data_IF_343881255695
#
_entry.id   IF_343881255695
#
_cell.length_a   1.000
_cell.length_b   1.000
_cell.length_c   1.000
_cell.angle_alpha   90.00
_cell.angle_beta   90.00
_cell.angle_gamma   90.00
#
_symmetry.space_group_name_H-M   'P 1'
#
loop_
_entity.id
_entity.type
_entity.pdbx_description
1 polymer ?
#
# COMPACT_ATOMS: atom_id res chain seq x y z
N UNK A 1 13.18 -13.84 -7.50
CA UNK A 1 12.28 -12.81 -7.97
C UNK A 1 10.66 -13.08 -8.12
N UNK A 2 10.47 -15.00 -8.83
CA UNK A 2 9.11 -14.90 -9.19
C UNK A 2 8.32 -14.84 -8.27
N UNK A 3 8.88 -15.76 -6.93
CA UNK A 3 8.25 -15.94 -5.78
C UNK A 3 8.49 -14.79 -4.28
N UNK A 4 8.88 -13.78 -5.17
CA UNK A 4 8.54 -12.62 -4.11
C UNK A 4 7.48 -11.61 -4.32
N UNK A 5 7.04 -10.68 -4.00
CA UNK A 5 6.39 -9.53 -4.04
C UNK A 5 6.75 -8.37 -2.92
N UNK A 6 6.64 -6.88 -3.56
CA UNK A 6 6.84 -5.65 -3.15
C UNK A 6 5.24 -4.94 -3.07
N UNK A 7 5.07 -4.56 -1.78
CA UNK A 7 3.95 -3.81 -1.83
C UNK A 7 2.70 -4.60 -2.40
N UNK A 8 2.63 -5.66 -2.94
CA UNK A 8 1.33 -6.81 -3.29
C UNK A 8 1.63 -7.13 -4.43
N UNK A 9 2.49 -6.37 -5.37
CA UNK A 9 2.86 -6.71 -6.89
C UNK A 9 4.00 -7.65 -6.72
N UNK A 10 4.11 -8.43 -7.72
CA UNK A 10 4.83 -9.78 -8.08
C UNK A 10 6.10 -9.18 -8.24
N UNK A 11 7.34 -9.58 -7.38
CA UNK A 11 8.59 -8.89 -8.23
C UNK A 11 9.38 -8.98 -9.40
N UNK A 12 9.24 -10.40 -10.01
CA UNK A 12 9.41 -10.60 -11.65
C UNK A 12 8.15 -10.63 -12.45
N UNK A 13 7.48 -9.98 -12.55
CA UNK A 13 6.48 -8.96 -13.32
C UNK A 13 6.81 -7.73 -13.49
N UNK A 14 6.79 -7.02 -11.79
CA UNK A 14 7.24 -5.64 -11.88
C UNK A 14 8.77 -5.50 -12.51
N UNK A 15 9.80 -6.47 -12.39
CA UNK A 15 11.48 -6.20 -13.12
C UNK A 15 10.76 -5.84 -14.46
N UNK A 16 10.09 -7.06 -15.19
CA UNK A 16 9.53 -7.37 -16.56
C UNK A 16 8.82 -6.25 -17.06
N UNK A 17 8.04 -5.39 -16.15
CA UNK A 17 7.17 -4.29 -16.80
C UNK A 17 8.53 -2.64 -17.07
N UNK A 18 9.31 -2.75 -15.66
CA UNK A 18 10.40 -2.12 -15.74
C UNK A 18 11.14 -1.94 -16.85
N UNK A 19 11.37 -3.37 -16.77
CA UNK A 19 12.66 -3.47 -18.15
C UNK A 19 12.38 -3.47 -19.83
N UNK A 20 10.91 -3.79 -19.89
CA UNK A 20 10.34 -3.09 -21.12
C UNK A 20 9.83 -1.42 -20.96
N UNK A 21 9.97 -0.79 -20.19
CA UNK A 21 9.74 0.51 -19.89
C UNK A 21 10.81 1.42 -20.35
N UNK A 22 12.34 1.05 -19.84
CA UNK A 22 13.35 1.18 -19.91
C UNK A 22 13.97 1.01 -21.10
N UNK A 23 13.30 -0.52 -21.38
CA UNK A 23 14.22 -0.82 -23.03
C UNK A 23 13.05 0.51 -24.57
N UNK A 24 11.84 0.71 -24.20
CA UNK A 24 11.30 1.84 -24.86
C UNK A 24 11.57 3.58 -24.75
N UNK A 25 12.25 3.39 -23.21
CA UNK A 25 12.65 4.76 -23.34
C UNK A 25 14.50 5.36 -23.73
N UNK A 26 14.93 4.15 -23.76
CA UNK A 26 16.07 3.94 -24.11
C UNK A 26 16.30 3.75 -25.75
N UNK A 27 15.54 3.44 -26.29
CA UNK A 27 15.26 3.59 -27.79
C UNK A 27 14.91 4.61 -28.06
N UNK A 28 14.18 5.72 -27.82
CA UNK A 28 13.21 6.88 -28.47
C UNK A 28 14.34 7.86 -28.05
N UNK A 29 15.65 7.68 -26.92
CA UNK A 29 17.05 8.44 -26.67
C UNK A 29 18.09 8.13 -27.44
N UNK A 30 17.33 6.98 -28.46
CA UNK A 30 19.19 6.93 -29.07
C UNK A 30 19.81 6.12 -27.93
N UNK A 31 19.89 5.24 -27.16
CA UNK A 31 20.59 4.18 -26.21
C UNK A 31 20.28 3.22 -26.27
N UNK A 32 21.41 2.38 -25.84
CA UNK A 32 21.67 1.07 -25.61
C UNK A 32 20.35 0.29 -25.08
N UNK A 33 19.41 0.09 -25.67
CA UNK A 33 17.99 -0.92 -25.27
C UNK A 33 18.48 -1.83 -24.86
N UNK A 34 19.61 -3.04 -25.01
CA UNK A 34 19.72 -4.24 -24.65
C UNK A 34 20.10 -3.69 -23.22
N UNK A 35 21.15 -2.97 -22.89
CA UNK A 35 21.61 -2.65 -21.31
C UNK A 35 20.49 -2.09 -20.54
N UNK A 36 19.87 -1.30 -21.27
CA UNK A 36 18.19 -0.86 -20.72
C UNK A 36 17.67 -1.89 -20.11
N UNK A 37 17.33 -2.90 -20.65
CA UNK A 37 16.67 -4.40 -20.83
C UNK A 37 16.94 -4.61 -19.37
N UNK A 38 18.56 -4.97 -19.30
CA UNK A 38 18.94 -5.55 -18.76
C UNK A 38 18.99 -4.76 -17.12
N UNK A 39 19.37 -3.79 -17.16
CA UNK A 39 19.47 -2.74 -15.91
C UNK A 39 17.86 -2.57 -15.39
N UNK A 40 16.54 -2.61 -16.04
CA UNK A 40 15.41 -2.66 -15.54
C UNK A 40 15.00 -4.09 -14.69
N UNK A 41 15.78 -5.02 -15.75
CA UNK A 41 15.84 -6.62 -14.63
C UNK A 41 16.06 -6.63 -14.04
N UNK A 42 17.13 -6.16 -13.55
CA UNK A 42 18.35 -6.87 -12.22
C UNK A 42 17.68 -5.27 -11.35
N UNK A 43 17.19 -4.31 -11.71
CA UNK A 43 17.29 -2.79 -10.50
C UNK A 43 17.24 -3.91 -9.42
N UNK A 44 16.10 -4.47 -9.19
CA UNK A 44 15.52 -5.21 -7.74
C UNK A 44 15.67 -6.45 -7.08
N UNK A 45 17.01 -6.72 -7.48
CA UNK A 45 17.32 -8.47 -7.47
C UNK A 45 17.85 -8.39 -6.04
N UNK A 46 18.69 -7.26 -5.52
CA UNK A 46 18.66 -7.18 -4.07
C UNK A 46 17.64 -7.43 -2.94
N UNK A 47 16.59 -7.58 -3.41
CA UNK A 47 15.16 -7.68 -2.83
C UNK A 47 15.22 -9.59 -2.54
N UNK A 48 15.76 -10.57 -2.96
CA UNK A 48 15.58 -11.80 -3.48
C UNK A 48 16.44 -12.88 -2.17
N UNK A 49 17.28 -12.02 -1.89
CA UNK A 49 17.83 -12.89 -0.50
C UNK A 49 17.31 -13.38 0.62
N UNK A 50 17.53 -14.58 1.18
CA UNK A 50 16.90 -14.92 2.30
C UNK A 50 17.05 -14.48 3.21
N UNK A 51 18.70 -14.05 3.45
CA UNK A 51 18.64 -13.06 5.27
C UNK A 51 18.47 -11.95 4.79
N UNK A 52 18.13 -11.26 5.99
CA UNK A 52 18.29 -9.54 6.01
C UNK A 52 19.61 -8.85 5.71
N UNK A 53 19.88 -8.31 4.86
CA UNK A 53 21.32 -7.46 4.82
C UNK A 53 20.85 -6.43 4.96
N UNK A 54 22.02 -6.04 5.99
CA UNK A 54 22.23 -4.48 6.00
C UNK A 54 22.13 -3.31 5.18
N UNK A 55 22.50 -3.72 3.96
CA UNK A 55 22.62 -3.07 2.78
C UNK A 55 21.31 -2.36 2.19
N UNK A 56 20.95 -1.33 1.82
CA UNK A 56 19.57 -1.01 1.13
C UNK A 56 19.80 -2.22 -0.34
N UNK A 57 18.59 -2.74 -0.43
CA UNK A 57 18.50 -3.48 -1.89
C UNK A 57 18.97 -2.76 -2.89
N UNK A 58 19.21 -1.69 -3.40
CA UNK A 58 19.86 -1.42 -4.68
C UNK A 58 21.06 -1.73 -4.45
N UNK A 59 21.66 -1.40 -3.23
CA UNK A 59 23.69 -1.66 -3.23
C UNK A 59 23.73 -2.91 -2.79
N UNK A 60 22.73 -3.77 -2.21
CA UNK A 60 23.10 -5.50 -2.49
C UNK A 60 23.02 -5.56 -3.47
N UNK A 61 21.86 -5.41 -4.87
CA UNK A 61 21.88 -5.52 -6.25
C UNK A 61 22.98 -5.21 -7.14
N UNK A 62 23.96 -3.64 -6.68
CA UNK A 62 24.70 -3.64 -7.66
C UNK A 62 26.05 -4.47 -7.24
N UNK A 63 26.47 -5.00 -5.97
CA UNK A 63 27.60 -5.50 -5.80
C UNK A 63 27.39 -7.24 -6.22
N UNK A 64 26.14 -7.44 -6.42
CA UNK A 64 26.16 -8.83 -7.27
C UNK A 64 26.44 -8.39 -8.11
N UNK A 65 25.32 -7.61 -8.91
CA UNK A 65 25.79 -7.43 -10.15
C UNK A 65 27.20 -6.90 -10.45
N UNK A 66 27.86 -6.61 -10.10
CA UNK A 66 29.41 -6.34 -10.45
C UNK A 66 30.26 -7.54 -9.94
N UNK A 67 30.03 -8.14 -8.54
CA UNK A 67 30.62 -9.69 -8.52
C UNK A 67 30.25 -10.61 -9.44
N UNK A 68 28.98 -10.85 -10.07
CA UNK A 68 28.92 -11.85 -11.34
C UNK A 68 29.36 -10.91 -13.04
N UNK A 69 30.09 -9.73 -12.84
CA UNK A 69 30.37 -9.23 -13.86
C UNK A 69 29.49 -8.62 -14.98
N UNK A 70 28.77 -8.03 -14.70
CA UNK A 70 27.25 -6.96 -15.11
C UNK A 70 28.33 -5.99 -15.72
N UNK A 71 27.90 -5.20 -16.80
CA UNK A 71 28.62 -4.23 -17.16
C UNK A 71 28.36 -2.75 -16.58
N UNK A 72 29.45 -2.08 -16.56
CA UNK A 72 29.58 -0.98 -15.18
C UNK A 72 28.26 -0.05 -15.27
N UNK A 73 27.34 0.23 -16.39
CA UNK A 73 26.50 0.82 -16.51
C UNK A 73 24.82 0.30 -16.02
N UNK A 74 24.87 -0.61 -16.09
CA UNK A 74 23.80 -1.91 -15.33
C UNK A 74 24.36 -1.60 -13.87
N UNK A 75 25.38 -2.29 -13.38
CA UNK A 75 25.53 -1.48 -12.27
C UNK A 75 25.49 -0.50 -11.35
N UNK A 76 25.89 0.62 -11.79
CA UNK A 76 25.47 1.41 -11.64
C UNK A 76 24.03 2.39 -11.56
N UNK A 77 23.48 1.71 -12.63
CA UNK A 77 21.87 2.15 -12.70
C UNK A 77 21.23 1.23 -11.47
N UNK A 78 21.49 -0.40 -11.62
CA UNK A 78 20.72 -0.77 -9.93
C UNK A 78 21.41 -0.02 -8.97
N UNK A 79 22.47 0.70 -8.82
CA UNK A 79 23.21 0.81 -7.20
C UNK A 79 22.36 2.30 -7.08
N UNK A 80 21.84 3.09 -8.32
CA UNK A 80 21.31 4.45 -7.97
C UNK A 80 19.80 4.83 -8.29
N UNK A 81 19.08 3.84 -8.48
CA UNK A 81 17.92 4.07 -8.79
C UNK A 81 17.29 4.48 -7.86
N UNK A 82 17.79 4.57 -6.64
CA UNK A 82 16.71 5.40 -5.37
C UNK A 82 17.89 5.92 -4.76
N UNK A 83 18.63 6.62 -6.00
CA UNK A 83 19.45 8.00 -5.16
C UNK A 83 20.74 7.22 -4.36
N UNK A 84 20.45 6.18 -3.86
CA UNK A 84 21.76 5.74 -2.64
C UNK A 84 23.41 5.84 -3.23
N UNK A 85 23.37 6.30 -4.55
CA UNK A 85 24.85 6.63 -5.39
C UNK A 85 24.28 7.59 -6.56
N UNK A 86 25.77 8.06 -6.78
CA UNK A 86 25.44 9.11 -8.23
C UNK A 86 25.38 7.93 -9.29
N UNK A 87 24.57 9.01 -9.95
CA UNK A 87 24.41 8.76 -11.21
C UNK A 87 24.92 8.52 -12.59
N UNK A 88 25.85 8.15 -12.66
CA UNK A 88 26.98 8.22 -13.76
C UNK A 88 26.83 7.63 -15.15
N UNK A 89 25.67 6.73 -15.56
CA UNK A 89 25.11 6.63 -16.85
C UNK A 89 23.63 7.08 -16.76
N UNK A 90 23.51 7.59 -18.39
CA UNK A 90 21.96 7.86 -18.73
C UNK A 90 21.04 6.74 -18.21
N UNK A 91 21.24 5.49 -18.24
CA UNK A 91 20.46 4.26 -17.83
C UNK A 91 19.90 4.74 -16.77
N UNK A 92 20.71 4.83 -15.52
CA UNK A 92 20.72 5.29 -14.08
C UNK A 92 18.85 6.28 -14.12
N UNK A 93 18.76 7.10 -14.33
CA UNK A 93 17.61 7.99 -14.36
C UNK A 93 16.60 7.29 -15.27
N UNK A 94 16.92 6.81 -16.36
CA UNK A 94 15.56 5.85 -17.03
C UNK A 94 14.87 4.52 -16.23
N UNK A 95 16.24 4.03 -15.21
CA UNK A 95 15.59 2.75 -14.64
C UNK A 95 14.74 3.35 -13.35
N UNK A 96 15.30 4.39 -12.84
CA UNK A 96 14.43 5.07 -12.09
C UNK A 96 13.15 5.70 -12.28
N UNK A 97 13.38 6.31 -13.35
CA UNK A 97 12.22 6.46 -13.98
C UNK A 97 10.88 5.64 -14.35
N UNK A 98 11.23 4.21 -14.89
CA UNK A 98 10.70 3.12 -15.07
C UNK A 98 10.21 2.49 -14.13
N UNK A 99 10.81 2.39 -12.63
CA UNK A 99 10.20 1.61 -11.77
C UNK A 99 9.37 2.72 -10.70
N UNK A 100 8.92 4.24 -11.05
CA UNK A 100 8.36 4.88 -10.87
C UNK A 100 6.78 4.33 -11.75
N UNK A 101 7.17 4.52 -12.89
CA UNK A 101 6.20 4.38 -13.53
C UNK A 101 5.02 2.70 -13.14
N UNK A 102 6.09 1.75 -14.00
CA UNK A 102 5.57 0.16 -13.25
C UNK A 102 4.90 0.42 -11.75
N UNK A 103 5.32 0.97 -10.78
CA UNK A 103 4.59 0.96 -9.23
C UNK A 103 3.49 2.22 -9.13
N UNK A 104 3.78 3.29 -10.11
CA UNK A 104 2.67 4.06 -10.30
C UNK A 104 0.99 3.46 -10.89
N UNK A 105 0.84 2.72 -11.36
CA UNK A 105 0.12 1.98 -12.12
C UNK A 105 -1.03 1.71 -11.39
N UNK A 106 -2.33 2.26 -11.75
CA UNK A 106 -3.77 1.89 -10.87
C UNK A 106 -3.81 0.31 -10.65
N UNK A 107 -4.02 -0.55 -9.46
CA UNK A 107 -4.40 -1.98 -9.08
C UNK A 107 -2.64 -2.18 -8.85
N UNK A 108 -1.39 -1.70 -9.38
CA UNK A 108 -0.07 -2.54 -9.26
C UNK A 108 0.05 -2.45 -7.77
N UNK A 109 0.33 -1.59 -7.12
CA UNK A 109 0.57 -2.09 -4.85
C UNK A 109 -0.77 -2.14 -4.72
N UNK A 110 -0.64 -2.91 -3.20
CA UNK A 110 -2.00 -3.90 -2.43
C UNK A 110 -2.28 -2.16 -1.53
N UNK A 111 -1.19 -1.81 -1.23
CA UNK A 111 -0.74 -0.62 -0.04
C UNK A 111 -2.04 0.18 0.05
N UNK A 112 -2.68 0.59 -1.35
CA UNK A 112 -3.88 1.61 -1.11
C UNK A 112 -4.87 0.36 -0.27
N UNK A 113 -5.73 -0.96 -0.81
CA UNK A 113 -6.08 -1.68 0.00
C UNK A 113 -5.92 -2.09 1.60
N UNK A 114 -4.41 -2.23 2.42
CA UNK A 114 -4.47 -2.24 3.34
C UNK A 114 -4.66 -1.00 4.43
N UNK A 115 -4.06 0.17 3.72
CA UNK A 115 -4.37 1.69 4.41
C UNK A 115 -5.89 2.05 4.55
N UNK A 116 -6.78 1.54 3.29
CA UNK A 116 -8.54 1.23 3.22
C UNK A 116 -8.84 0.19 4.14
N UNK A 117 -8.17 -0.66 4.31
CA UNK A 117 -9.29 -2.01 5.64
C UNK A 117 -8.47 -0.93 6.76
N UNK A 118 -7.37 -0.40 6.72
CA UNK A 118 -6.97 0.06 8.72
C UNK A 118 -7.72 1.50 8.65
N UNK A 119 -8.03 1.97 7.96
CA UNK A 119 -9.05 3.63 7.79
C UNK A 119 -10.36 2.71 8.71
N UNK A 120 -10.88 1.75 7.77
CA UNK A 120 -12.23 1.17 8.09
C UNK A 120 -12.26 0.72 9.24
N UNK A 121 -10.94 -0.13 10.14
CA UNK A 121 -10.89 -0.29 11.48
C UNK A 121 -11.11 0.14 12.22
N UNK A 122 -9.76 1.66 12.18
CA UNK A 122 -9.64 2.92 12.66
C UNK A 122 -11.03 3.39 13.25
N UNK A 123 -11.82 3.79 12.05
CA UNK A 123 -14.15 3.92 12.25
C UNK A 123 -14.54 3.12 13.19
N UNK A 124 -14.47 1.99 13.41
CA UNK A 124 -15.01 0.68 13.90
C UNK A 124 -14.95 1.06 15.58
N UNK A 125 -13.27 1.06 15.71
CA UNK A 125 -12.65 1.27 16.74
C UNK A 125 -12.99 2.60 17.42
N UNK A 126 -13.02 3.83 16.63
CA UNK A 126 -13.64 4.75 17.09
C UNK A 126 -14.67 4.65 17.77
N UNK A 127 -15.59 4.06 17.24
CA UNK A 127 -17.21 3.70 17.98
C UNK A 127 -17.48 2.86 18.98
N UNK A 128 -16.53 1.80 19.39
CA UNK A 128 -16.40 0.57 20.05
C UNK A 128 -15.83 1.07 21.38
N UNK A 129 -14.94 2.31 21.26
CA UNK A 129 -14.66 3.07 22.29
C UNK A 129 -15.41 3.53 23.39
N UNK A 130 -16.52 3.49 22.98
CA UNK A 130 -17.91 4.44 24.26
C UNK A 130 -18.95 3.15 24.43
N UNK A 131 -18.86 3.28 25.80
CA UNK A 131 -19.85 2.72 26.50
C UNK A 131 -21.40 2.73 26.33
N UNK A 132 -21.64 1.14 25.85
CA UNK A 132 -22.87 0.88 25.68
C UNK A 132 -22.79 0.33 24.17
N UNK A 133 -21.89 1.12 23.66
CA UNK A 133 -21.91 -0.02 22.21
C UNK A 133 -21.92 -1.23 22.31
N UNK A 134 -21.97 -2.04 21.74
CA UNK A 134 -21.84 -3.52 21.19
C UNK A 134 -21.24 -3.90 19.91
N UNK A 135 -21.32 -3.31 18.87
CA UNK A 135 -20.55 -3.70 17.52
C UNK A 135 -20.41 -2.40 16.60
N UNK A 136 -19.95 -1.80 15.92
CA UNK A 136 -19.98 -1.17 15.05
C UNK A 136 -19.27 -1.07 13.64
N UNK A 137 -20.02 -0.96 12.78
CA UNK A 137 -19.82 -1.28 11.35
C UNK A 137 -19.60 -0.51 9.70
N UNK A 138 -18.67 -0.05 9.39
CA UNK A 138 -18.06 0.91 8.33
C UNK A 138 -18.65 0.41 6.90
N UNK A 139 -19.78 0.87 6.68
CA UNK A 139 -20.35 0.17 5.20
C UNK A 139 -20.27 1.25 4.60
N UNK A 140 -20.85 1.10 3.37
CA UNK A 140 -20.41 2.44 2.12
C UNK A 140 -19.29 2.81 2.17
N UNK A 141 -18.29 1.85 1.83
CA UNK A 141 -16.63 1.87 1.74
C UNK A 141 -16.39 3.42 2.39
N UNK A 142 -16.69 3.15 3.97
CA UNK A 142 -16.97 3.96 5.21
C UNK A 142 -17.31 5.23 5.13
N UNK A 143 -18.38 5.45 4.35
CA UNK A 143 -18.95 6.49 4.58
C UNK A 143 -20.32 6.65 5.08
N UNK A 144 -20.64 5.12 5.54
CA UNK A 144 -21.87 4.98 6.54
C UNK A 144 -21.05 4.34 7.75
N UNK A 145 -20.88 4.88 9.62
CA UNK A 145 -21.07 3.98 10.43
C UNK A 145 -22.97 3.42 11.25
N UNK A 146 -22.81 2.18 10.94
CA UNK A 146 -23.70 1.78 11.69
C UNK A 146 -23.40 1.08 12.87
N UNK A 147 -23.87 1.43 14.61
CA UNK A 147 -23.21 1.53 15.61
C UNK A 147 -24.28 0.84 16.38
N UNK A 148 -24.30 -0.93 16.85
CA UNK A 148 -25.13 -1.37 17.14
C UNK A 148 -24.88 -1.07 18.88
N UNK A 149 -26.03 -0.53 19.55
CA UNK A 149 -26.04 -0.50 21.35
C UNK A 149 -26.92 -1.25 21.89
N UNK A 150 -26.43 -1.74 22.94
CA UNK A 150 -27.42 -2.93 23.64
C UNK A 150 -28.55 -1.97 24.49
N UNK A 151 -29.78 -2.17 24.04
CA UNK A 151 -30.61 -1.53 24.87
C UNK A 151 -31.56 -1.53 26.14
N UNK A 152 -30.26 -2.12 27.20
CA UNK A 152 -31.03 -2.68 28.28
C UNK A 152 -30.04 -1.22 28.58
N UNK A 153 -28.99 -1.38 28.42
CA UNK A 153 -27.88 -0.31 28.88
C UNK A 153 -27.96 1.53 28.70
N UNK A 154 -28.78 1.49 27.24
CA UNK A 154 -28.67 2.88 26.48
C UNK A 154 -30.34 3.25 26.31
N UNK A 155 -30.27 4.15 26.68
CA UNK A 155 -32.23 4.88 26.23
C UNK A 155 -32.20 5.36 24.74
N UNK A 156 -32.85 5.68 24.41
CA UNK A 156 -33.27 6.96 23.72
C UNK A 156 -32.50 8.21 23.24
N UNK A 157 -32.19 8.73 24.42
CA UNK A 157 -31.76 10.04 24.56
C UNK A 157 -30.32 9.79 24.87
N UNK A 158 -29.76 8.90 25.46
CA UNK A 158 -28.39 8.69 25.17
C UNK A 158 -27.85 8.07 23.93
N UNK A 159 -28.76 7.29 23.41
CA UNK A 159 -28.16 6.51 21.97
C UNK A 159 -28.69 8.31 21.04
N UNK A 160 -28.96 9.04 21.14
CA UNK A 160 -28.87 10.54 19.91
C UNK A 160 -27.49 10.64 20.50
N UNK A 161 -27.54 11.13 21.97
CA UNK A 161 -26.03 12.03 22.07
C UNK A 161 -24.62 10.71 21.65
N UNK A 162 -24.78 10.10 21.92
CA UNK A 162 -23.88 8.68 21.26
C UNK A 162 -23.44 8.90 19.88
N UNK A 163 -24.72 9.24 19.02
CA UNK A 163 -24.45 9.35 17.46
C UNK A 163 -23.74 10.63 17.50
N UNK A 164 -23.94 11.97 18.11
CA UNK A 164 -23.50 13.37 18.09
C UNK A 164 -21.65 12.63 18.57
N UNK A 165 -21.42 12.40 19.52
CA UNK A 165 -20.15 11.94 20.12
C UNK A 165 -19.33 11.21 19.30
N UNK A 166 -19.95 10.03 18.54
CA UNK A 166 -18.88 9.34 17.60
C UNK A 166 -18.79 10.20 16.53
N UNK A 167 -19.43 10.93 15.59
CA UNK A 167 -19.54 11.74 14.64
C UNK A 167 -18.24 12.93 14.92
N UNK A 168 -18.43 13.32 16.00
CA UNK A 168 -17.65 14.87 16.67
C UNK A 168 -15.73 13.58 16.68
N UNK A 169 -16.21 12.53 17.38
CA UNK A 169 -14.46 11.82 17.71
C UNK A 169 -14.18 11.44 16.24
N UNK A 170 -14.81 11.17 15.14
CA UNK A 170 -14.21 10.68 13.98
C UNK A 170 -13.91 12.03 13.14
N UNK A 171 -14.50 13.02 12.98
CA UNK A 171 -13.97 14.63 12.83
C UNK A 171 -12.96 14.74 13.60
N UNK A 172 -12.41 14.67 14.67
CA UNK A 172 -11.02 15.42 14.95
C UNK A 172 -10.07 14.40 15.50
N UNK A 173 -10.27 12.95 15.58
CA UNK A 173 -9.32 12.34 15.80
C UNK A 173 -8.76 11.59 14.37
N UNK A 174 -9.76 11.57 13.59
CA UNK A 174 -9.36 10.74 11.98
C UNK A 174 -9.73 11.52 11.02
N UNK A 175 -8.51 11.88 10.12
CA UNK A 175 -8.37 12.49 8.85
C UNK A 175 -9.37 11.25 7.92
N UNK A 176 -10.86 11.62 7.50
CA UNK A 176 -11.26 11.18 6.69
C UNK A 176 -11.72 12.19 5.59
N UNK A 177 -11.55 12.05 4.29
CA UNK A 177 -12.04 12.25 3.23
C UNK A 177 -13.52 12.72 3.04
N UNK A 178 -14.34 13.66 3.06
CA UNK A 178 -15.65 13.75 3.41
C UNK A 178 -16.32 13.29 4.58
N UNK A 179 -18.20 13.58 4.30
CA UNK A 179 -18.78 13.05 5.28
C UNK A 179 -19.01 11.67 5.25
N UNK A 180 -19.11 11.30 6.82
CA UNK A 180 -19.54 10.47 7.57
C UNK A 180 -20.31 9.97 7.82
N UNK A 181 -21.75 9.41 7.79
CA UNK A 181 -23.29 9.27 8.38
C UNK A 181 -22.82 8.53 9.62
N UNK A 182 -23.15 9.00 10.68
CA UNK A 182 -23.36 7.76 12.11
C UNK A 182 -24.72 7.49 11.88
N UNK A 183 -24.93 5.80 12.12
CA UNK A 183 -26.41 5.51 12.41
C UNK A 183 -26.13 4.85 13.30
N UNK A 184 -26.79 5.43 14.91
CA UNK A 184 -27.23 4.43 16.10
C UNK A 184 -28.03 3.57 16.19
N UNK A 185 -28.41 2.77 16.04
CA UNK A 185 -29.50 1.33 16.06
C UNK A 185 -29.51 0.75 17.19
N UNK A 186 -30.59 1.22 17.82
CA UNK A 186 -30.68 0.47 19.70
C UNK A 186 -32.09 -0.40 19.21
N UNK A 187 -31.44 -1.62 19.33
CA UNK A 187 -32.55 -3.18 19.00
C UNK A 187 -32.63 -3.95 19.95
N UNK A 188 -33.49 -4.46 19.97
CA UNK A 188 -34.08 -5.24 21.35
C UNK A 188 -34.29 -6.73 20.73
N UNK A 189 -33.71 -8.03 20.29
CA UNK A 189 -34.01 -9.11 20.24
C UNK A 189 -34.91 -10.16 20.29
N UNK A 190 -36.19 -10.49 20.64
CA UNK A 190 -36.65 -11.72 21.53
C UNK A 190 -36.78 -12.94 20.33
N UNK A 191 -36.32 -13.83 20.50
CA UNK A 191 -36.45 -15.20 19.87
C UNK A 191 -37.02 -16.37 20.63
N UNK A 192 -38.07 -16.91 20.17
CA UNK A 192 -39.26 -17.88 20.60
C UNK A 192 -38.79 -19.09 19.59
N UNK A 193 -38.46 -20.56 19.87
CA UNK A 193 -38.94 -21.49 19.06
C UNK A 193 -39.93 -21.36 19.33
N UNK A 194 -40.81 -22.33 18.40
CA UNK A 194 -41.93 -23.09 18.70
C UNK A 194 -41.61 -24.71 18.74
N UNK A 195 -41.64 -25.99 18.96
CA UNK A 195 -41.65 -27.22 18.77
C UNK A 195 -42.76 -27.87 18.69
#
# INVERSE_FOLDING_TARGET
MKYRSSYGQNLLQHSREVANIAATMAAELGLNVKLAKRAGLLHDIGKVPEQESELPHALLGMQWAEKYGENAEVVNAIGAHHDEIEMKSLLSPIIQVADAISGARPGARRQVLESYIQRLKDLEAAALSFDGVSSAYAIQAGRELRVMVESGKVNDEVANQLSYDISEKIQNELTYPGQVKVTVIRETRAVNIAR
#
